data_IF_286635837283
#
_entry.id   IF_286635837283
#
_cell.length_a   1.000
_cell.length_b   1.000
_cell.length_c   1.000
_cell.angle_alpha   90.00
_cell.angle_beta   90.00
_cell.angle_gamma   90.00
#
_symmetry.space_group_name_H-M   'P 1'
#
loop_
_entity.id
_entity.type
_entity.pdbx_description
1 polymer ?
#
# COMPACT_ATOMS: atom_id res chain seq x y z
N UNK A 1 -14.74 16.28 13.14
CA UNK A 1 -16.22 15.63 13.09
C UNK A 1 -15.28 14.30 12.53
N UNK A 2 -14.67 14.07 11.87
CA UNK A 2 -14.78 12.32 11.75
C UNK A 2 -13.46 11.73 12.91
N UNK A 3 -12.89 12.28 13.36
CA UNK A 3 -12.17 11.72 14.66
C UNK A 3 -13.48 11.47 15.82
N UNK A 4 -14.80 12.00 15.96
CA UNK A 4 -15.68 12.14 17.13
C UNK A 4 -16.69 10.67 16.59
N UNK A 5 -16.78 10.93 15.48
CA UNK A 5 -17.45 9.89 14.64
C UNK A 5 -16.94 8.41 14.92
N UNK A 6 -15.73 7.80 14.65
CA UNK A 6 -14.83 7.12 14.99
C UNK A 6 -15.09 6.50 16.48
N UNK A 7 -14.14 7.95 17.37
CA UNK A 7 -14.87 7.21 18.79
C UNK A 7 -16.29 6.57 19.38
N UNK A 8 -17.04 7.15 18.46
CA UNK A 8 -18.47 6.79 19.28
C UNK A 8 -18.75 5.55 18.29
N UNK A 9 -18.31 5.29 17.29
CA UNK A 9 -18.29 4.18 16.64
C UNK A 9 -17.37 2.74 17.69
N UNK A 10 -16.65 3.16 17.57
CA UNK A 10 -15.46 2.09 18.97
C UNK A 10 -16.04 2.36 20.01
N UNK A 11 -16.74 3.27 20.64
CA UNK A 11 -17.48 3.11 21.76
C UNK A 11 -18.93 2.02 21.88
N UNK A 12 -19.50 2.04 21.09
CA UNK A 12 -20.64 0.80 20.54
C UNK A 12 -19.70 -0.69 19.76
N UNK A 13 -19.04 -0.56 19.39
CA UNK A 13 -18.80 -1.69 18.50
C UNK A 13 -17.34 -2.11 18.42
N UNK A 14 -16.73 -1.60 19.36
CA UNK A 14 -15.01 -1.79 19.68
C UNK A 14 -14.88 -3.12 20.18
N UNK A 15 -15.92 -4.14 20.58
CA UNK A 15 -15.85 -5.23 20.96
C UNK A 15 -15.41 -6.06 19.63
N UNK A 16 -16.23 -5.69 18.41
CA UNK A 16 -15.84 -6.22 17.45
C UNK A 16 -14.37 -5.99 16.41
N UNK A 17 -13.50 -4.97 16.80
CA UNK A 17 -12.40 -4.32 16.31
C UNK A 17 -11.53 -5.03 17.26
N UNK A 18 -10.41 -5.32 16.30
CA UNK A 18 -9.22 -5.64 17.60
C UNK A 18 -8.35 -5.40 16.80
N UNK A 19 -7.91 -4.28 16.17
CA UNK A 19 -7.20 -3.34 15.41
C UNK A 19 -7.44 -2.51 14.88
N UNK A 20 -6.45 -1.16 14.90
CA UNK A 20 -6.81 0.16 14.25
C UNK A 20 -5.75 0.41 13.03
N UNK A 21 -6.23 0.63 11.49
CA UNK A 21 -5.03 0.70 10.51
C UNK A 21 -4.54 1.79 10.42
N UNK A 22 -2.98 2.03 10.16
CA UNK A 22 -2.31 2.87 10.24
C UNK A 22 -1.93 2.27 8.45
N UNK A 23 -1.50 3.36 6.99
CA UNK A 23 -1.09 2.96 5.84
C UNK A 23 -0.06 3.99 5.34
N UNK A 24 0.49 3.65 4.16
CA UNK A 24 1.30 4.29 3.38
C UNK A 24 0.51 5.87 3.10
N UNK A 25 -0.69 5.30 2.48
CA UNK A 25 -1.11 6.67 1.50
C UNK A 25 -2.28 7.42 2.61
N UNK A 26 -1.56 7.45 4.39
CA UNK A 26 -2.09 8.48 4.69
C UNK A 26 -0.78 9.08 5.25
N UNK A 27 -0.92 10.80 5.94
CA UNK A 27 -0.22 11.23 6.24
C UNK A 27 0.30 11.46 7.65
N UNK A 28 1.67 11.52 8.17
CA UNK A 28 1.81 11.32 9.41
C UNK A 28 0.99 11.54 10.82
N UNK A 29 0.43 12.84 10.17
CA UNK A 29 -0.50 13.25 10.91
C UNK A 29 -1.55 12.69 10.93
N UNK A 30 -1.94 11.68 10.22
CA UNK A 30 -3.56 10.89 9.58
C UNK A 30 -3.34 9.46 10.72
N UNK A 31 -2.23 9.09 10.54
CA UNK A 31 -1.54 7.93 11.45
C UNK A 31 -1.59 8.39 12.60
N UNK A 32 -0.87 9.20 12.68
CA UNK A 32 -0.55 9.47 14.20
C UNK A 32 -1.81 9.50 15.21
N UNK A 33 -2.94 10.30 14.71
CA UNK A 33 -4.37 10.70 15.54
C UNK A 33 -4.91 8.91 15.48
N UNK A 34 -4.64 8.30 14.47
CA UNK A 34 -4.95 6.47 14.76
C UNK A 34 -4.36 5.55 15.57
N UNK A 35 -2.72 6.20 15.87
CA UNK A 35 -2.64 5.61 16.84
C UNK A 35 -3.16 6.05 17.99
N UNK A 36 -2.83 7.40 18.36
CA UNK A 36 -3.61 7.98 19.93
C UNK A 36 -5.08 7.54 19.39
N UNK A 37 -5.76 7.04 18.98
CA UNK A 37 -7.01 6.76 18.86
C UNK A 37 -7.07 5.13 19.55
N UNK A 38 -5.95 4.31 19.08
CA UNK A 38 -5.89 3.16 19.51
C UNK A 38 -5.38 2.63 20.55
N UNK A 39 -4.28 3.69 21.34
CA UNK A 39 -4.03 3.64 22.33
C UNK A 39 -5.20 4.27 23.77
N UNK A 40 -6.02 5.24 23.36
CA UNK A 40 -6.71 5.50 24.42
C UNK A 40 -8.42 4.30 24.05
N UNK A 41 -8.45 3.34 23.42
CA UNK A 41 -9.52 2.50 23.25
C UNK A 41 -8.35 0.86 23.45
N UNK A 42 -7.63 0.63 23.65
CA UNK A 42 -6.84 -0.20 24.10
C UNK A 42 -6.63 -0.96 22.56
N UNK A 43 -6.89 -0.93 21.95
CA UNK A 43 -6.47 -1.58 20.49
C UNK A 43 -5.16 -1.25 20.16
N UNK A 44 -4.41 -2.48 19.38
CA UNK A 44 -2.74 -2.43 18.66
C UNK A 44 -3.03 -1.85 17.49
N UNK A 45 -2.03 -1.37 16.70
CA UNK A 45 -2.11 -0.94 15.60
C UNK A 45 -1.92 -1.99 14.11
N UNK A 46 -2.41 -2.22 13.35
CA UNK A 46 -1.59 -3.31 12.31
C UNK A 46 -2.00 -2.49 10.74
N UNK A 47 -1.18 -2.77 9.86
CA UNK A 47 -1.15 -2.01 8.76
C UNK A 47 -1.87 -3.13 7.89
N UNK A 48 -2.86 -2.50 6.71
CA UNK A 48 -3.20 -3.67 5.48
C UNK A 48 -2.13 -3.20 4.60
N UNK A 49 -1.23 -1.92 4.75
CA UNK A 49 -0.09 -1.46 3.36
C UNK A 49 -1.16 -0.55 2.70
N UNK A 50 -2.37 -0.95 2.09
CA UNK A 50 -2.70 -0.28 1.30
C UNK A 50 -2.19 0.43 0.10
N UNK A 51 -1.23 -0.69 -0.56
CA UNK A 51 -0.75 -0.02 -1.57
C UNK A 51 -0.96 -1.25 -3.00
N UNK A 52 -1.44 -1.14 -3.85
CA UNK A 52 -1.48 -1.60 -5.27
C UNK A 52 -0.60 -2.03 -6.08
N UNK A 53 0.77 -1.67 -6.09
CA UNK A 53 2.07 -2.14 -6.49
C UNK A 53 3.00 -3.38 -6.37
N UNK A 54 4.04 -3.12 -7.16
CA UNK A 54 4.71 -4.28 -7.02
C UNK A 54 6.08 -4.52 -6.05
N UNK A 55 5.96 -3.07 -5.79
CA UNK A 55 6.94 -2.60 -4.54
C UNK A 55 6.79 -2.58 -3.06
N UNK A 56 7.62 -2.63 -2.44
CA UNK A 56 7.07 -3.16 -0.83
C UNK A 56 6.17 -2.09 -0.18
N UNK A 57 5.52 -2.55 1.28
CA UNK A 57 4.93 -1.64 1.99
C UNK A 57 5.72 0.00 2.21
N UNK A 58 4.80 0.66 2.16
CA UNK A 58 5.94 1.71 3.28
C UNK A 58 5.76 2.00 4.99
N UNK A 59 4.87 0.97 5.04
CA UNK A 59 4.48 0.25 6.38
C UNK A 59 4.66 -1.03 6.31
N UNK A 60 4.96 -1.34 7.06
CA UNK A 60 4.85 -2.78 7.52
C UNK A 60 4.57 -3.42 8.86
N UNK A 61 4.03 -4.60 9.02
CA UNK A 61 4.10 -5.42 10.22
C UNK A 61 4.95 -6.13 11.17
N UNK A 62 5.60 -5.86 11.75
CA UNK A 62 6.74 -6.95 12.81
C UNK A 62 6.05 -7.89 13.74
N UNK A 63 6.13 -9.06 13.52
CA UNK A 63 5.76 -10.06 14.32
C UNK A 63 7.12 -11.11 14.32
N UNK A 64 6.44 -12.25 15.46
CA UNK A 64 7.38 -13.30 15.83
C UNK A 64 6.61 -14.37 15.30
N UNK A 65 5.50 -14.05 15.06
CA UNK A 65 4.57 -15.31 14.35
C UNK A 65 5.38 -16.55 13.15
N UNK A 66 4.85 -17.59 13.12
CA UNK A 66 5.43 -17.92 12.14
C UNK A 66 4.21 -18.34 11.19
N UNK A 67 2.77 -18.92 11.42
CA UNK A 67 1.96 -18.65 10.87
C UNK A 67 0.76 -17.23 10.85
N UNK A 68 0.02 -17.60 9.77
CA UNK A 68 -1.12 -16.41 9.72
C UNK A 68 -1.75 -16.40 10.85
N UNK A 69 -2.32 -17.54 11.46
CA UNK A 69 -3.07 -17.84 12.73
C UNK A 69 -2.40 -17.31 13.72
N UNK A 70 -1.26 -17.32 14.03
CA UNK A 70 -0.31 -16.86 15.03
C UNK A 70 -0.22 -15.41 15.36
N UNK A 71 0.21 -14.54 13.64
CA UNK A 71 -0.18 -13.54 13.66
C UNK A 71 -1.73 -13.07 14.21
N UNK A 72 -2.69 -13.50 13.70
CA UNK A 72 -4.35 -13.28 14.11
C UNK A 72 -4.47 -13.41 15.66
N UNK A 73 -3.77 -14.56 16.35
CA UNK A 73 -3.84 -14.40 17.51
C UNK A 73 -3.23 -13.70 18.55
N UNK A 74 -1.85 -13.35 17.81
CA UNK A 74 -0.80 -11.70 19.07
C UNK A 74 -1.56 -10.83 18.50
N UNK A 75 -2.98 -10.34 17.62
CA UNK A 75 -3.84 -9.17 17.32
C UNK A 75 -5.35 -9.12 18.09
N UNK A 76 -5.43 -10.08 18.23
CA UNK A 76 -6.76 -10.74 18.54
C UNK A 76 -6.81 -11.09 20.34
N UNK A 77 -5.96 -11.68 20.55
CA UNK A 77 -6.16 -12.12 21.78
C UNK A 77 -4.95 -11.56 22.89
N UNK A 78 -3.99 -11.38 22.39
CA UNK A 78 -2.55 -11.12 22.88
C UNK A 78 -2.86 -9.40 23.12
N UNK A 79 -3.45 -8.77 22.17
CA UNK A 79 -3.74 -7.29 22.07
C UNK A 79 -2.34 -6.43 21.85
N UNK A 80 -1.62 -7.30 21.38
CA UNK A 80 -0.10 -7.29 20.76
C UNK A 80 0.16 -6.98 19.27
N UNK A 81 0.93 -5.51 18.86
CA UNK A 81 1.19 -5.42 17.26
C UNK A 81 2.13 -4.75 17.10
N UNK A 82 3.30 -5.19 16.42
CA UNK A 82 4.57 -3.70 15.97
C UNK A 82 4.24 -3.34 14.72
N UNK A 83 4.62 -2.15 13.79
CA UNK A 83 4.59 -1.75 13.40
C UNK A 83 6.13 -0.48 12.55
N UNK A 84 6.41 -0.70 11.64
CA UNK A 84 7.56 -0.52 11.26
C UNK A 84 7.18 0.99 10.39
N UNK A 85 7.73 1.73 10.34
CA UNK A 85 7.81 2.78 8.92
C UNK A 85 9.25 2.44 8.32
N UNK A 86 8.65 2.58 7.20
CA UNK A 86 10.23 2.01 5.92
C UNK A 86 10.47 3.67 5.83
N UNK A 87 11.76 3.81 4.81
CA UNK A 87 12.26 4.89 5.02
C UNK A 87 11.65 5.30 3.86
N UNK A 88 10.97 4.67 2.44
CA UNK A 88 9.95 5.19 1.83
C UNK A 88 8.93 5.87 2.37
N UNK A 89 8.12 5.80 3.56
CA UNK A 89 7.45 6.44 4.31
C UNK A 89 7.76 8.16 4.19
N UNK A 90 9.09 8.49 4.28
CA UNK A 90 9.48 10.19 4.31
C UNK A 90 9.48 10.81 3.33
N UNK A 91 9.15 9.49 2.02
CA UNK A 91 8.81 10.70 1.21
C UNK A 91 7.49 11.31 1.31
N UNK A 92 7.35 12.65 0.53
CA UNK A 92 6.47 13.05 0.50
C UNK A 92 5.06 12.47 0.17
N UNK A 93 3.72 12.74 0.80
CA UNK A 93 2.51 11.65 0.78
C UNK A 93 2.22 11.29 -0.80
N UNK A 94 1.92 13.06 -1.68
CA UNK A 94 2.18 12.96 -2.73
C UNK A 94 2.50 12.47 -4.09
N UNK A 95 3.85 12.84 -3.56
CA UNK A 95 5.21 11.31 -4.20
C UNK A 95 4.87 10.16 -3.69
N UNK A 96 4.04 9.38 -3.21
CA UNK A 96 4.20 8.08 -2.62
C UNK A 96 2.65 7.59 -3.34
N UNK A 97 1.69 8.67 -3.34
CA UNK A 97 0.53 8.28 -3.86
C UNK A 97 0.77 8.66 -5.39
N UNK A 98 1.68 9.23 -6.30
CA UNK A 98 1.54 9.27 -7.60
C UNK A 98 2.70 8.23 -7.93
N UNK A 99 3.46 8.14 -7.31
CA UNK A 99 4.29 6.50 -7.32
C UNK A 99 3.27 5.32 -7.48
N UNK A 100 2.31 4.91 -6.56
CA UNK A 100 1.40 4.07 -6.76
C UNK A 100 0.95 3.71 -8.22
N UNK A 101 0.50 5.17 -7.92
CA UNK A 101 -0.45 5.14 -9.12
C UNK A 101 0.27 4.81 -10.63
N UNK A 102 1.56 5.08 -10.84
CA UNK A 102 2.50 5.06 -11.81
C UNK A 102 2.78 3.59 -12.05
N UNK A 103 2.93 2.58 -10.76
CA UNK A 103 3.21 1.41 -10.60
C UNK A 103 1.92 0.29 -10.84
N UNK A 104 1.08 0.91 -11.02
CA UNK A 104 -0.50 0.65 -11.03
C UNK A 104 -0.93 0.34 -12.73
N UNK A 105 -0.29 1.45 -13.08
CA UNK A 105 -0.79 1.84 -14.92
C UNK A 105 0.83 1.19 -15.88
N UNK A 106 2.08 0.50 -14.72
CA UNK A 106 3.38 -0.02 -15.41
C UNK A 106 2.82 -1.41 -15.94
N UNK A 107 3.56 -2.00 -16.71
CA UNK A 107 3.76 -3.36 -17.27
C UNK A 107 4.43 -3.83 -16.58
N UNK A 108 4.03 -5.20 -15.68
CA UNK A 108 4.71 -6.22 -14.97
C UNK A 108 5.32 -7.07 -16.19
N UNK A 109 6.82 -7.38 -15.99
CA UNK A 109 7.09 -8.46 -16.81
C UNK A 109 7.30 -9.67 -16.61
N UNK A 110 6.88 -9.84 -14.78
CA UNK A 110 6.97 -11.07 -14.29
C UNK A 110 5.71 -11.71 -13.81
N UNK A 111 4.43 -10.86 -14.39
CA UNK A 111 3.13 -11.67 -14.47
C UNK A 111 3.19 -12.35 -15.59
N UNK A 112 2.19 -13.09 -15.65
CA UNK A 112 1.48 -13.87 -16.62
C UNK A 112 1.11 -13.15 -18.10
N UNK A 113 1.60 -13.41 -18.80
CA UNK A 113 1.32 -12.72 -20.14
C UNK A 113 0.14 -11.81 -20.20
N UNK A 114 -0.77 -12.21 -20.16
CA UNK A 114 -2.19 -11.69 -20.37
C UNK A 114 -2.44 -10.58 -19.61
N UNK A 115 -1.81 -10.19 -18.49
CA UNK A 115 -1.87 -9.48 -17.22
C UNK A 115 -0.54 -8.65 -16.93
N UNK A 116 0.43 -8.95 -17.99
CA UNK A 116 1.83 -7.60 -18.08
C UNK A 116 1.12 -6.23 -17.96
N UNK A 117 0.05 -5.91 -19.07
CA UNK A 117 -0.19 -4.32 -19.42
C UNK A 117 -1.40 -4.31 -18.56
N UNK A 118 -1.51 -2.84 -17.92
CA UNK A 118 -2.15 -2.15 -17.01
C UNK A 118 -3.86 -2.80 -17.68
N UNK A 119 -3.88 -2.59 -19.40
CA UNK A 119 -5.29 -2.60 -19.61
C UNK A 119 -5.87 -4.39 -19.84
N UNK A 120 -4.83 -5.34 -19.34
CA UNK A 120 -4.80 -6.67 -19.17
C UNK A 120 -6.27 -6.89 -17.90
N UNK A 121 -5.68 -6.07 -16.77
CA UNK A 121 -5.64 -5.85 -15.42
C UNK A 121 -7.18 -5.11 -15.05
N UNK A 122 -7.18 -3.81 -16.22
CA UNK A 122 -8.58 -3.28 -15.93
C UNK A 122 -10.08 -3.79 -16.76
N UNK A 123 -10.61 -4.39 -15.76
CA UNK A 123 -12.15 -4.61 -16.39
C UNK A 123 -12.76 -3.96 -16.10
N UNK A 124 -14.18 -4.12 -17.03
CA UNK A 124 -15.60 -3.32 -16.60
C UNK A 124 -16.50 -4.64 -16.87
N UNK A 125 -17.77 -4.17 -16.56
CA UNK A 125 -19.52 -4.88 -17.14
C UNK A 125 -19.76 -4.22 -18.26
N UNK A 126 -20.08 -4.58 -19.21
CA UNK A 126 -20.80 -4.12 -21.00
C UNK A 126 -22.31 -4.28 -20.21
N UNK A 127 -22.83 -4.67 -19.40
CA UNK A 127 -23.94 -4.92 -18.99
C UNK A 127 -25.11 -5.69 -19.81
N UNK A 128 -23.82 -6.54 -21.10
CA UNK A 128 -24.90 -7.08 -21.57
C UNK A 128 -25.10 -8.61 -21.35
N UNK A 129 -24.84 -8.79 -20.22
CA UNK A 129 -25.11 -10.03 -19.56
C UNK A 129 -23.78 -11.03 -19.59
N UNK A 130 -22.56 -10.85 -20.15
CA UNK A 130 -21.66 -11.41 -20.38
C UNK A 130 -20.38 -11.17 -19.80
N UNK A 131 -20.67 -10.70 -18.50
CA UNK A 131 -19.67 -10.18 -17.53
C UNK A 131 -18.17 -9.55 -17.98
N UNK A 132 -17.56 -9.21 -16.71
CA UNK A 132 -16.42 -8.71 -16.74
C UNK A 132 -15.71 -9.17 -17.91
N UNK A 133 -15.04 -7.78 -18.79
CA UNK A 133 -14.31 -7.91 -19.78
C UNK A 133 -13.03 -6.77 -20.21
N UNK A 134 -11.61 -7.37 -20.18
CA UNK A 134 -10.71 -6.75 -20.15
C UNK A 134 -10.95 -5.43 -21.02
N UNK A 135 -10.56 -4.28 -20.62
CA UNK A 135 -9.97 -3.27 -21.91
C UNK A 135 -9.12 -3.50 -22.77
N UNK A 136 -8.12 -4.53 -22.61
CA UNK A 136 -7.56 -5.30 -24.14
C UNK A 136 -8.28 -5.67 -24.97
N UNK A 137 -9.14 -6.70 -24.34
CA UNK A 137 -10.57 -7.31 -25.24
C UNK A 137 -11.34 -6.05 -25.83
N UNK A 138 -11.52 -5.29 -25.34
CA UNK A 138 -12.55 -4.04 -25.71
C UNK A 138 -12.05 -3.13 -27.00
N UNK A 139 -10.45 -3.87 -27.17
CA UNK A 139 -10.45 -2.16 -28.21
C UNK A 139 -8.86 -1.47 -27.61
N UNK A 140 -8.92 -1.64 -26.65
CA UNK A 140 -7.81 -0.72 -25.91
C UNK A 140 -6.27 -1.70 -25.89
N UNK A 141 -6.36 -2.62 -26.72
CA UNK A 141 -4.63 -3.31 -27.23
C UNK A 141 -3.52 -2.53 -27.05
N UNK A 142 -3.52 -1.43 -27.56
CA UNK A 142 -2.27 0.03 -27.11
C UNK A 142 -2.12 0.69 -26.52
N UNK A 143 -2.88 0.35 -25.34
CA UNK A 143 -3.12 1.67 -23.91
C UNK A 143 -4.08 2.53 -24.26
N UNK A 144 -5.35 2.32 -25.37
CA UNK A 144 -6.46 3.26 -25.21
C UNK A 144 -6.33 4.47 -26.45
N UNK A 145 -6.47 5.88 -25.94
CA UNK A 145 -6.38 6.60 -26.84
C UNK A 145 -5.04 7.58 -26.26
N UNK A 146 -4.57 8.17 -27.31
CA UNK A 146 -3.31 9.00 -27.24
C UNK A 146 -3.26 9.80 -26.03
N UNK A 147 -4.16 10.80 -25.77
CA UNK A 147 -3.95 11.73 -24.20
C UNK A 147 -4.02 10.61 -23.35
N UNK A 148 -4.09 9.07 -22.58
CA UNK A 148 -4.63 9.45 -21.84
C UNK A 148 -3.15 8.51 -22.06
N UNK A 149 -2.65 7.74 -22.51
CA UNK A 149 -0.95 7.48 -22.68
C UNK A 149 0.28 8.32 -22.24
N UNK A 150 -0.30 9.53 -22.84
CA UNK A 150 0.46 10.94 -22.62
C UNK A 150 0.21 11.24 -20.83
N UNK A 151 -1.07 11.23 -20.42
CA UNK A 151 -1.18 10.99 -19.18
C UNK A 151 -0.56 10.16 -18.32
N UNK A 152 -1.11 8.78 -18.44
CA UNK A 152 0.27 7.56 -17.63
C UNK A 152 1.71 8.17 -17.57
N UNK A 153 1.95 8.41 -18.67
CA UNK A 153 3.41 8.76 -18.98
C UNK A 153 3.72 9.86 -18.00
N UNK A 154 2.76 10.76 -17.92
CA UNK A 154 2.90 12.09 -16.81
C UNK A 154 3.27 11.94 -15.50
N UNK A 155 2.11 10.98 -15.30
CA UNK A 155 2.07 10.44 -13.95
C UNK A 155 3.42 9.56 -13.43
N UNK A 156 3.67 8.81 -14.49
CA UNK A 156 5.02 8.57 -14.27
C UNK A 156 6.59 8.80 -13.78
N UNK A 157 6.29 9.79 -14.41
CA UNK A 157 6.97 11.10 -14.24
C UNK A 157 7.45 11.76 -12.99
N UNK A 158 5.83 11.98 -12.59
CA UNK A 158 5.46 13.09 -11.62
C UNK A 158 5.67 12.10 -10.24
N UNK A 159 5.45 10.68 -10.51
CA UNK A 159 5.82 9.64 -9.53
C UNK A 159 7.37 9.86 -9.47
N UNK A 160 8.10 9.76 -10.03
CA UNK A 160 9.54 9.73 -10.19
C UNK A 160 10.17 10.11 -9.34
N UNK A 161 11.49 9.30 -8.44
CA UNK A 161 12.41 10.38 -7.54
C UNK A 161 13.00 11.63 -8.23
N UNK A 162 13.33 12.06 -9.35
CA UNK A 162 13.00 13.62 -9.37
C UNK A 162 12.19 14.38 -9.38
N UNK A 163 11.23 14.21 -8.74
CA UNK A 163 10.26 15.02 -8.49
C UNK A 163 9.67 15.03 -7.42
N UNK A 164 10.65 14.34 -6.62
CA UNK A 164 10.40 14.11 -4.82
C UNK A 164 10.91 15.53 -3.95
N UNK A 165 11.54 16.49 -4.72
CA UNK A 165 12.49 17.69 -3.78
C UNK A 165 11.28 18.71 -4.14
N UNK A 166 10.53 18.30 -5.56
CA UNK A 166 9.37 19.48 -5.30
C UNK A 166 8.50 19.48 -4.58
N UNK A 167 8.07 18.06 -4.44
CA UNK A 167 6.63 17.50 -3.21
C UNK A 167 7.40 17.79 -1.32
N UNK A 168 8.46 17.52 -1.97
CA UNK A 168 8.88 18.32 -0.45
C UNK A 168 8.99 19.30 0.28
N UNK A 169 8.90 20.37 -0.32
CA UNK A 169 8.79 21.91 -0.80
C UNK A 169 7.51 22.27 -0.18
N UNK A 170 6.62 21.38 -0.67
CA UNK A 170 4.89 21.66 0.25
C UNK A 170 4.90 20.49 1.44
N UNK A 171 5.72 20.11 1.73
CA UNK A 171 5.61 19.15 2.72
C UNK A 171 5.01 20.14 4.26
N UNK A 172 3.99 20.01 4.83
CA UNK A 172 3.62 20.39 6.26
C UNK A 172 4.32 20.05 7.06
N UNK A 173 4.91 20.68 8.03
CA UNK A 173 5.83 20.88 9.39
C UNK A 173 5.20 19.45 10.63
N UNK A 174 4.07 19.04 10.37
CA UNK A 174 3.05 18.20 11.42
C UNK A 174 3.58 17.09 10.67
N UNK A 175 3.31 16.93 9.36
CA UNK A 175 3.59 15.07 8.58
C UNK A 175 4.96 15.00 8.26
N UNK A 176 6.19 15.59 9.24
CA UNK A 176 7.42 15.28 9.35
C UNK A 176 7.20 13.68 10.44
N UNK A 177 7.49 12.65 9.30
CA UNK A 177 7.76 11.71 10.71
C UNK A 177 8.35 11.37 11.09
N UNK A 178 8.88 11.02 12.74
CA UNK A 178 9.85 10.72 13.12
C UNK A 178 10.50 9.78 12.83
N UNK A 179 11.91 9.84 12.58
CA UNK A 179 12.68 8.93 12.27
C UNK A 179 12.69 7.57 13.55
N UNK A 180 12.14 6.31 13.01
CA UNK A 180 12.42 5.16 13.60
C UNK A 180 13.91 4.54 13.41
N UNK A 181 14.77 4.56 14.23
CA UNK A 181 16.06 4.08 14.21
C UNK A 181 16.38 2.89 14.00
N UNK A 182 14.99 2.08 14.66
CA UNK A 182 14.78 0.40 14.24
C UNK A 182 14.51 0.23 12.77
N UNK A 183 14.05 0.88 12.23
CA UNK A 183 12.92 0.74 10.93
C UNK A 183 14.17 0.92 9.59
N UNK A 184 15.16 1.16 10.00
CA UNK A 184 16.20 1.74 9.22
C UNK A 184 17.30 0.77 8.87
N UNK A 185 17.34 -0.23 9.81
CA UNK A 185 18.18 -1.36 9.91
C UNK A 185 17.53 -2.87 9.47
N UNK A 186 16.33 -2.89 8.55
CA UNK A 186 15.75 -3.50 8.30
C UNK A 186 15.88 -3.51 6.12
N UNK A 187 17.12 -4.43 5.92
CA UNK A 187 17.23 -4.64 4.81
C UNK A 187 16.39 -5.67 4.61
N UNK A 188 15.36 -5.62 3.75
CA UNK A 188 14.19 -6.51 3.32
C UNK A 188 15.01 -6.97 1.67
N UNK A 189 15.48 -8.71 2.18
CA UNK A 189 16.15 -9.17 1.13
C UNK A 189 15.41 -9.32 0.06
N UNK A 190 16.29 -9.66 -0.91
CA UNK A 190 15.45 -8.79 -2.10
C UNK A 190 14.94 -10.40 -2.33
N UNK A 191 13.29 -10.14 -3.19
CA UNK A 191 12.60 -10.90 -2.93
C UNK A 191 12.85 -11.63 -4.93
N UNK A 192 13.85 -10.62 -5.31
CA UNK A 192 14.62 -11.47 -6.26
C UNK A 192 15.44 -12.85 -5.85
N UNK A 193 15.72 -13.14 -4.98
CA UNK A 193 16.73 -14.37 -5.00
C UNK A 193 15.83 -15.56 -4.36
N UNK A 194 14.98 -15.42 -4.02
CA UNK A 194 14.49 -16.19 -3.22
C UNK A 194 13.23 -16.59 -4.21
N UNK A 195 13.04 -16.45 -5.33
CA UNK A 195 12.64 -16.82 -6.52
C UNK A 195 13.38 -17.96 -7.63
N UNK A 196 14.48 -17.27 -7.43
CA UNK A 196 15.47 -18.28 -8.36
C UNK A 196 15.75 -19.72 -8.01
N UNK A 197 15.61 -20.16 -6.23
CA UNK A 197 15.66 -21.15 -5.71
C UNK A 197 14.89 -22.12 -5.96
N UNK A 198 13.45 -21.86 -6.37
CA UNK A 198 11.90 -22.40 -5.67
C UNK A 198 12.22 -23.31 -7.61
N UNK A 199 13.17 -23.22 -8.00
CA UNK A 199 12.51 -23.28 -9.59
C UNK A 199 13.99 -24.19 -10.31
N UNK A 200 14.70 -24.61 -9.53
CA UNK A 200 15.56 -25.77 -9.01
C UNK A 200 15.63 -26.78 -8.70
N UNK A 201 14.27 -27.11 -7.18
CA UNK A 201 14.24 -28.20 -6.85
C UNK A 201 12.89 -29.57 -7.86
N UNK A 202 12.69 -28.85 -8.64
CA UNK A 202 11.73 -29.64 -9.85
C UNK A 202 11.98 -29.95 -11.07
N UNK A 203 13.35 -30.17 -11.43
CA UNK A 203 13.53 -31.09 -12.57
C UNK A 203 14.29 -31.97 -12.33
#
# INVERSE_FOLDING_TARGET
RHGQLLKDFLRVHGRWIHALEINGFRSWSENKAVIEMAEAFGLPVATGGDRHGCKPNTVINLTQAETFEEFVDEIRKEKRSEVALMPEYEHPLHSRQLQSFSEILSHYPHFAEHRRRWFDRVFFDREDGKGLVSLSAHGWDRGGPSWLRVAIKTLGFLGSPTMRPVFRVARKKKDRVPLNPEATKFEIPDLHEASGELSSETA
#
